data_IF_324589089488
#
_entry.id   IF_324589089488
#
_cell.length_a   1.000
_cell.length_b   1.000
_cell.length_c   1.000
_cell.angle_alpha   90.00
_cell.angle_beta   90.00
_cell.angle_gamma   90.00
#
_symmetry.space_group_name_H-M   'P 1'
#
loop_
_entity.id
_entity.type
_entity.pdbx_description
1 polymer ?
#
# COMPACT_ATOMS: atom_id res chain seq x y z
N UNK A 1 24.36 5.95 25.09
CA UNK A 1 23.90 6.92 24.03
C UNK A 1 22.87 6.09 22.93
N UNK A 2 21.33 6.54 23.00
CA UNK A 2 20.89 5.11 22.35
C UNK A 2 20.83 4.80 21.09
N UNK A 3 21.27 3.86 20.19
CA UNK A 3 21.31 3.30 18.93
C UNK A 3 19.81 3.20 18.37
N UNK A 4 18.99 2.93 19.64
CA UNK A 4 17.89 2.24 19.09
C UNK A 4 16.44 3.06 18.54
N UNK A 5 16.26 4.31 19.18
CA UNK A 5 15.90 5.03 19.17
C UNK A 5 15.99 5.64 17.29
N UNK A 6 17.02 6.40 17.00
CA UNK A 6 16.95 6.46 14.87
C UNK A 6 16.26 5.38 13.95
N UNK A 7 16.21 4.25 14.46
CA UNK A 7 15.76 3.29 13.75
C UNK A 7 14.30 3.19 13.64
N UNK A 8 13.60 3.74 14.58
CA UNK A 8 12.42 3.22 15.02
C UNK A 8 11.52 4.96 14.12
N UNK A 9 12.53 6.35 14.74
CA UNK A 9 12.01 7.25 13.83
C UNK A 9 11.74 7.60 11.86
N UNK A 10 13.25 6.80 11.96
CA UNK A 10 13.38 6.18 9.99
C UNK A 10 11.68 5.14 9.60
N UNK A 11 11.67 4.42 10.08
CA UNK A 11 10.44 3.76 9.97
C UNK A 11 9.38 4.21 9.51
N UNK A 12 9.09 5.37 10.93
CA UNK A 12 7.89 6.40 11.19
C UNK A 12 7.76 7.34 10.03
N UNK A 13 8.93 7.78 9.56
CA UNK A 13 9.19 8.73 8.33
C UNK A 13 8.69 8.12 7.15
N UNK A 14 9.17 6.57 6.46
CA UNK A 14 8.81 6.06 5.88
C UNK A 14 7.53 5.58 5.92
N UNK A 15 6.88 5.29 6.76
CA UNK A 15 5.53 5.00 7.19
C UNK A 15 4.96 6.13 6.45
N UNK A 16 5.11 7.15 7.19
CA UNK A 16 4.23 8.69 6.74
C UNK A 16 4.42 9.03 5.43
N UNK A 17 5.65 8.37 4.91
CA UNK A 17 5.92 8.84 3.13
C UNK A 17 4.78 7.93 2.53
N UNK A 18 5.14 6.58 2.42
CA UNK A 18 4.23 5.78 1.90
C UNK A 18 2.52 5.80 2.27
N UNK A 19 2.23 6.34 3.39
CA UNK A 19 0.36 6.78 4.16
C UNK A 19 0.50 7.71 2.93
N UNK A 20 1.16 8.55 2.77
CA UNK A 20 0.88 10.31 2.22
C UNK A 20 0.84 10.32 0.66
N UNK A 21 1.62 9.18 -0.14
CA UNK A 21 1.79 8.67 -1.01
C UNK A 21 0.41 7.94 -1.71
N UNK A 22 0.04 6.93 -1.26
CA UNK A 22 -1.02 6.08 -1.45
C UNK A 22 -2.36 6.91 -0.70
N UNK A 23 -2.38 8.28 -0.17
CA UNK A 23 -3.76 8.95 -0.39
C UNK A 23 -4.12 9.07 -1.96
N UNK A 24 -2.97 9.80 -3.21
CA UNK A 24 -2.44 9.98 -4.28
C UNK A 24 -2.61 9.32 -5.45
N UNK A 25 -1.60 8.26 -5.28
CA UNK A 25 -1.82 6.86 -5.79
C UNK A 25 -2.96 6.20 -6.41
N UNK A 26 -3.58 5.86 -7.79
CA UNK A 26 -4.47 5.11 -8.15
C UNK A 26 -4.03 4.02 -9.14
N UNK A 27 -4.32 2.93 -8.94
CA UNK A 27 -4.20 2.27 -10.45
C UNK A 27 -4.06 2.07 -11.59
N UNK A 28 -2.93 2.12 -12.43
CA UNK A 28 -2.95 2.92 -13.51
C UNK A 28 -3.52 1.96 -15.19
N UNK A 29 -4.01 0.65 -14.64
CA UNK A 29 -4.36 0.36 -15.25
C UNK A 29 -5.25 -1.37 -14.95
N UNK A 30 -5.23 -2.61 -15.54
CA UNK A 30 -5.74 -3.55 -15.59
C UNK A 30 -7.26 -3.31 -14.92
N UNK A 31 -7.79 -4.58 -14.20
CA UNK A 31 -8.98 -4.41 -14.33
C UNK A 31 -9.35 -3.40 -12.59
N UNK A 32 -8.77 -3.12 -12.02
CA UNK A 32 -8.66 -2.15 -10.77
C UNK A 32 -8.37 -0.90 -10.79
N UNK A 33 -8.47 -0.60 -12.27
CA UNK A 33 -7.63 0.99 -12.61
C UNK A 33 -8.56 1.89 -12.29
N UNK A 34 -8.13 3.02 -11.84
CA UNK A 34 -8.50 4.42 -10.83
C UNK A 34 -8.87 4.11 -9.54
N UNK A 35 -8.88 2.69 -8.79
CA UNK A 35 -9.09 2.36 -7.23
C UNK A 35 -7.99 2.98 -6.94
N UNK A 36 -7.74 3.34 -5.43
CA UNK A 36 -6.87 3.66 -5.09
C UNK A 36 -6.25 2.24 -4.39
N UNK A 37 -4.40 2.41 -4.20
CA UNK A 37 -3.73 1.26 -4.49
C UNK A 37 -4.16 0.25 -2.83
N UNK A 38 -4.72 0.86 -2.15
CA UNK A 38 -4.34 0.67 -0.37
C UNK A 38 -6.25 0.22 -0.71
N UNK A 39 -6.63 -0.03 -1.61
CA UNK A 39 -8.38 -0.65 -1.88
C UNK A 39 -8.41 -1.75 -2.69
N UNK A 40 -6.70 -1.95 -3.21
CA UNK A 40 -6.90 -3.44 -4.16
C UNK A 40 -7.27 -4.71 -3.08
N UNK A 41 -7.33 -5.49 -3.99
CA UNK A 41 -7.73 -6.84 -3.36
C UNK A 41 -7.17 -7.59 -2.64
N UNK A 42 -6.64 -8.01 -1.58
CA UNK A 42 -5.23 -8.93 -1.48
C UNK A 42 -4.58 -9.93 -2.40
N UNK A 43 -5.98 -10.81 -3.33
CA UNK A 43 -5.54 -11.71 -3.85
C UNK A 43 -5.11 -11.01 -4.95
N UNK A 44 -5.59 -9.99 -5.77
CA UNK A 44 -4.87 -8.96 -6.91
C UNK A 44 -3.43 -9.20 -6.46
N UNK A 45 -3.19 -8.43 -5.38
CA UNK A 45 -1.46 -8.29 -4.95
C UNK A 45 -0.79 -9.38 -5.10
N UNK A 46 -1.36 -10.45 -4.83
CA UNK A 46 -0.60 -11.87 -4.57
C UNK A 46 -0.36 -12.32 -5.88
N UNK A 47 -1.10 -11.96 -6.73
CA UNK A 47 -0.38 -12.48 -7.72
C UNK A 47 0.90 -12.05 -8.70
N UNK A 48 1.06 -10.96 -7.74
CA UNK A 48 2.42 -10.03 -8.32
C UNK A 48 3.53 -11.19 -8.04
N UNK A 49 3.91 -10.91 -7.09
CA UNK A 49 5.33 -11.79 -6.40
C UNK A 49 5.47 -13.26 -7.36
N UNK A 50 4.47 -13.58 -7.67
CA UNK A 50 4.64 -15.13 -8.58
C UNK A 50 4.86 -14.74 -9.90
N UNK A 51 4.59 -13.44 -10.17
CA UNK A 51 4.88 -13.34 -11.87
C UNK A 51 6.26 -13.49 -11.91
N UNK A 52 6.67 -14.24 -13.49
CA UNK A 52 8.12 -13.58 -13.66
C UNK A 52 8.46 -11.84 -13.90
N UNK A 53 7.41 -11.06 -13.88
CA UNK A 53 8.18 -9.59 -13.83
C UNK A 53 8.10 -9.20 -12.25
N UNK A 54 7.50 -9.63 -11.87
CA UNK A 54 6.91 -9.55 -9.93
C UNK A 54 6.25 -7.90 -10.56
N UNK A 55 6.33 -7.01 -9.16
CA UNK A 55 5.28 -5.95 -9.19
C UNK A 55 6.05 -4.94 -10.40
N UNK A 56 5.32 -3.94 -10.42
CA UNK A 56 5.93 -2.55 -11.29
C UNK A 56 7.49 -2.04 -10.84
N UNK A 57 8.36 -1.47 -12.05
CA UNK A 57 9.60 -0.72 -10.83
C UNK A 57 8.95 0.62 -10.81
N UNK A 58 9.85 1.06 -9.33
CA UNK A 58 9.89 2.15 -9.23
C UNK A 58 8.34 2.64 -8.09
N UNK A 59 8.07 4.09 -7.86
CA UNK A 59 7.20 4.21 -6.39
C UNK A 59 5.73 3.31 -6.71
N UNK A 60 5.00 2.84 -7.95
CA UNK A 60 4.08 2.46 -8.21
C UNK A 60 4.43 0.88 -7.16
N UNK A 61 5.18 0.10 -7.94
CA UNK A 61 5.68 -1.06 -7.18
C UNK A 61 5.76 -1.24 -5.89
N UNK A 62 6.98 -0.34 -5.12
CA UNK A 62 6.98 -0.26 -3.94
C UNK A 62 5.53 0.11 -2.97
N UNK A 63 4.79 0.89 -3.06
CA UNK A 63 3.21 0.96 -2.62
C UNK A 63 2.58 0.01 -3.09
N UNK A 64 2.74 -0.93 -3.97
CA UNK A 64 1.71 -2.44 -4.34
C UNK A 64 2.47 -3.11 -3.31
N UNK A 65 3.84 -3.45 -3.34
CA UNK A 65 4.31 -4.27 -2.51
C UNK A 65 4.43 -4.05 -0.62
N UNK A 66 4.12 -2.70 -0.42
CA UNK A 66 3.77 -2.25 0.85
C UNK A 66 2.47 -2.54 1.48
N UNK A 67 1.57 -2.34 0.47
CA UNK A 67 0.03 -2.88 0.46
C UNK A 67 -0.34 -3.96 0.66
N UNK A 68 1.03 -4.98 -0.29
CA UNK A 68 0.81 -5.88 -0.14
C UNK A 68 0.75 -7.15 1.00
N UNK A 69 1.93 -6.62 1.33
CA UNK A 69 2.68 -7.53 2.94
C UNK A 69 1.72 -6.56 4.08
N UNK A 70 0.96 -4.99 4.22
CA UNK A 70 0.68 -5.06 5.05
C UNK A 70 -0.95 -5.86 5.37
N UNK A 71 -1.35 -6.02 4.17
CA UNK A 71 -2.31 -6.87 3.78
C UNK A 71 -2.01 -8.59 4.70
N UNK A 72 -1.38 -8.85 4.13
CA UNK A 72 -0.89 -10.12 4.05
C UNK A 72 -0.69 -10.34 5.82
N UNK A 73 0.14 -9.23 6.18
CA UNK A 73 0.28 -8.98 8.26
C UNK A 73 -1.41 -9.19 8.62
N UNK A 74 -2.03 -8.45 8.20
CA UNK A 74 -3.27 -8.12 8.92
C UNK A 74 -3.45 -6.99 9.22
N UNK A 75 -2.41 -6.23 8.87
CA UNK A 75 -2.19 -4.73 9.71
C UNK A 75 -3.27 -3.76 8.32
N UNK A 76 -3.88 -4.11 8.24
CA UNK A 76 -4.65 -3.13 7.00
C UNK A 76 -5.72 -1.42 8.18
N UNK A 77 -5.56 -1.61 8.87
CA UNK A 77 -5.80 -0.45 10.28
C UNK A 77 -5.14 0.86 9.80
N UNK A 78 -3.69 0.19 9.11
CA UNK A 78 -3.06 1.63 8.89
C UNK A 78 -3.75 2.66 8.09
N UNK A 79 -4.30 1.89 7.31
CA UNK A 79 -5.26 2.80 5.71
C UNK A 79 -6.34 3.40 6.32
N UNK A 80 -6.91 3.59 7.73
CA UNK A 80 -7.61 3.77 8.11
C UNK A 80 -8.13 5.42 7.96
N UNK A 81 -6.97 6.10 8.09
CA UNK A 81 -7.10 7.72 7.89
C UNK A 81 -7.14 7.97 6.03
N UNK A 82 -6.63 7.45 5.62
CA UNK A 82 -7.22 7.17 3.98
C UNK A 82 -8.61 7.09 3.57
N UNK A 83 -8.96 5.91 4.06
CA UNK A 83 -10.44 5.58 3.79
C UNK A 83 -11.67 6.86 4.38
N UNK A 84 -11.30 7.00 4.77
CA UNK A 84 -11.49 8.52 5.68
C UNK A 84 -12.09 9.77 4.42
N UNK A 85 -10.99 9.80 4.22
CA UNK A 85 -10.94 10.75 3.39
C UNK A 85 -11.34 10.63 1.96
N UNK A 86 -11.39 9.46 1.55
CA UNK A 86 -11.91 8.83 0.03
C UNK A 86 -13.17 8.25 -0.15
N UNK A 87 -14.20 8.60 1.21
CA UNK A 87 -15.68 8.00 0.85
C UNK A 87 -15.67 6.45 0.11
N UNK A 88 -14.64 6.04 -0.09
CA UNK A 88 -15.01 4.74 -0.90
C UNK A 88 -15.48 3.68 -0.33
N UNK A 89 -16.46 3.07 -1.43
CA UNK A 89 -17.57 1.94 -1.04
C UNK A 89 -16.50 0.49 -1.10
N UNK A 90 -16.76 -0.27 -0.23
CA UNK A 90 -16.67 -1.75 -0.27
C UNK A 90 -15.97 -1.75 -1.26
N UNK A 91 -15.22 -2.13 -2.06
CA UNK A 91 -15.32 -2.37 -3.70
C UNK A 91 -15.05 -4.15 -4.52
N UNK A 92 -15.85 -4.70 -2.71
CA UNK A 92 -16.03 -6.53 -2.82
C UNK A 92 -17.12 -6.49 -2.22
N UNK A 93 -18.67 -6.11 -2.31
CA UNK A 93 -19.70 -6.13 -2.14
C UNK A 93 -20.37 -6.39 -3.60
#
# INVERSE_FOLDING_TARGET
MDSGDLSADRIREELAENLADLSRYRMPFGRYKDLPLYDLPYEYLHWFPERADGFPKGRLGELMEFVYHTKANGAEMIFSPLKKQTGSPDPLK
#
